data_IF_671320981866
#
_entry.id   IF_671320981866
#
_cell.length_a   1.000
_cell.length_b   1.000
_cell.length_c   1.000
_cell.angle_alpha   90.00
_cell.angle_beta   90.00
_cell.angle_gamma   90.00
#
_symmetry.space_group_name_H-M   'P 1'
#
loop_
_entity.id
_entity.type
_entity.pdbx_description
1 polymer ?
#
# COMPACT_ATOMS: atom_id res chain seq x y z
N UNK A 1 -29.87 -2.91 1.74
CA UNK A 1 -27.98 -2.82 1.54
C UNK A 1 -27.51 -2.26 2.37
N UNK A 2 -27.09 -2.97 3.70
CA UNK A 2 -25.83 -1.89 4.25
C UNK A 2 -24.50 -3.16 4.04
N UNK A 3 -24.03 -2.99 2.76
CA UNK A 3 -22.62 -3.27 3.04
C UNK A 3 -22.26 -1.80 2.44
N UNK A 4 -20.67 -1.32 2.74
CA UNK A 4 -19.29 -2.30 2.98
C UNK A 4 -18.72 -2.23 1.24
N UNK A 5 -19.54 -2.09 0.16
CA UNK A 5 -18.43 -2.57 -0.89
C UNK A 5 -17.94 -0.85 -1.03
N UNK A 6 -18.28 0.62 -0.35
CA UNK A 6 -17.31 1.89 -0.41
C UNK A 6 -16.30 1.73 0.21
N UNK A 7 -15.57 0.89 0.70
CA UNK A 7 -13.96 0.48 0.84
C UNK A 7 -13.07 -0.06 0.01
N UNK A 8 -13.61 -1.37 -0.84
CA UNK A 8 -12.88 -1.46 -1.84
C UNK A 8 -12.68 -0.52 -2.93
N UNK A 9 -11.33 -0.81 -3.28
CA UNK A 9 -11.22 0.20 -4.36
C UNK A 9 -10.05 -0.43 -5.43
N UNK A 10 -9.95 -0.43 -6.74
CA UNK A 10 -9.06 -0.75 -7.44
C UNK A 10 -7.76 -0.58 -6.70
N UNK A 11 -6.92 -1.56 -6.92
CA UNK A 11 -5.68 -1.51 -6.75
C UNK A 11 -4.52 0.09 -7.06
N UNK A 12 -3.94 0.82 -6.24
CA UNK A 12 -3.10 2.03 -6.85
C UNK A 12 -2.53 1.00 -8.19
N UNK A 13 -2.38 2.35 -9.20
CA UNK A 13 -1.97 1.50 -10.14
C UNK A 13 -0.66 2.38 -9.99
N UNK A 14 0.52 2.17 -10.66
CA UNK A 14 1.83 2.68 -10.46
C UNK A 14 1.75 3.76 -11.69
N UNK A 15 0.86 3.90 -12.59
CA UNK A 15 0.99 5.29 -13.40
C UNK A 15 -0.15 6.46 -12.35
N UNK A 16 -0.60 6.00 -11.49
CA UNK A 16 -1.38 7.02 -10.75
C UNK A 16 -0.20 7.34 -9.75
N UNK A 17 0.99 6.85 -9.71
CA UNK A 17 2.07 7.09 -8.96
C UNK A 17 3.43 8.20 -9.81
N UNK A 18 4.51 7.85 -9.75
CA UNK A 18 5.11 8.77 -10.09
C UNK A 18 5.53 8.25 -11.94
N UNK A 19 5.35 6.89 -12.13
CA UNK A 19 5.18 6.19 -13.57
C UNK A 19 4.25 6.94 -14.39
N UNK A 20 3.16 8.14 -14.04
CA UNK A 20 2.55 8.47 -14.75
C UNK A 20 2.23 10.39 -14.71
N UNK A 21 3.69 10.49 -13.69
CA UNK A 21 3.69 12.02 -13.52
C UNK A 21 4.89 12.69 -14.53
N UNK A 22 3.56 13.54 -15.93
CA UNK A 22 4.72 14.40 -16.69
C UNK A 22 5.48 15.38 -15.52
N UNK A 23 6.82 14.65 -16.27
CA UNK A 23 8.21 15.34 -15.85
C UNK A 23 8.33 16.96 -15.77
N UNK A 24 6.99 17.42 -16.16
CA UNK A 24 6.38 18.86 -16.86
C UNK A 24 6.74 19.82 -15.45
N UNK A 25 5.92 19.17 -14.09
CA UNK A 25 5.75 19.94 -12.94
C UNK A 25 6.50 19.26 -11.99
N UNK A 26 8.20 19.57 -11.72
CA UNK A 26 9.01 19.28 -10.78
C UNK A 26 8.28 19.34 -9.02
N UNK A 27 7.63 19.70 -9.07
CA UNK A 27 6.99 19.48 -7.11
C UNK A 27 6.63 18.08 -7.22
N UNK A 28 5.66 17.11 -8.25
CA UNK A 28 4.95 16.31 -7.94
C UNK A 28 6.15 14.88 -8.00
N UNK A 29 7.27 15.40 -8.13
CA UNK A 29 8.88 14.19 -8.32
C UNK A 29 8.85 14.20 -6.60
N UNK A 30 8.63 14.74 -5.67
CA UNK A 30 8.74 15.02 -4.09
C UNK A 30 8.00 14.73 -3.54
N UNK A 31 6.82 14.15 -3.78
CA UNK A 31 5.15 13.88 -2.89
C UNK A 31 4.68 12.28 -3.43
N UNK A 32 5.03 11.76 -2.68
CA UNK A 32 4.07 10.37 -2.41
C UNK A 32 3.11 10.02 -0.95
N UNK A 33 2.28 9.35 -1.50
CA UNK A 33 0.93 8.89 -0.63
C UNK A 33 1.38 7.17 -0.25
N UNK A 34 0.97 7.07 1.29
CA UNK A 34 0.70 5.65 2.31
C UNK A 34 -0.67 5.83 2.86
N UNK A 35 -0.65 4.45 3.42
CA UNK A 35 -1.43 4.21 4.30
C UNK A 35 -3.00 4.01 3.49
N UNK A 36 -4.43 4.52 3.91
CA UNK A 36 -5.20 4.27 3.39
C UNK A 36 -5.68 5.48 1.81
N UNK A 37 -4.19 6.25 2.01
CA UNK A 37 -4.50 7.17 0.85
C UNK A 37 -3.92 6.20 -0.23
N UNK A 38 -3.32 5.10 0.21
CA UNK A 38 -2.45 4.13 -1.30
C UNK A 38 -3.24 3.08 -1.77
N UNK A 39 -3.57 2.96 -0.31
CA UNK A 39 -4.66 1.24 -0.18
C UNK A 39 -5.50 0.96 0.61
N UNK A 40 -6.63 2.12 0.22
CA UNK A 40 -7.94 1.22 1.08
C UNK A 40 -8.08 0.17 0.81
N UNK A 41 -8.78 -0.57 2.30
CA UNK A 41 -8.94 -1.25 2.27
C UNK A 41 -10.85 -1.90 3.27
N UNK A 42 -11.34 -2.90 2.48
CA UNK A 42 -12.28 -3.39 3.69
C UNK A 42 -11.18 -3.74 4.78
N UNK A 43 -12.39 -3.58 6.28
CA UNK A 43 -11.92 -3.48 7.66
C UNK A 43 -11.95 -4.98 8.07
N UNK A 44 -12.20 -6.06 7.40
CA UNK A 44 -12.46 -7.48 7.52
C UNK A 44 -11.40 -8.36 8.18
N UNK A 45 -10.01 -7.71 7.61
CA UNK A 45 -9.00 -8.80 7.99
C UNK A 45 -8.18 -7.39 9.08
N UNK A 46 -8.16 -5.94 9.30
CA UNK A 46 -8.15 -5.24 10.27
C UNK A 46 -6.05 -4.92 10.09
N UNK A 47 -6.12 -5.13 8.57
CA UNK A 47 -4.66 -4.70 7.93
C UNK A 47 -4.60 -3.16 8.05
N UNK A 48 -5.33 -2.63 7.87
CA UNK A 48 -5.31 -0.77 7.13
C UNK A 48 -3.64 -0.56 7.89
N UNK A 49 -4.31 -0.10 9.48
CA UNK A 49 -3.69 0.59 10.31
C UNK A 49 -1.93 0.10 10.08
N UNK A 50 -1.90 -1.25 10.18
CA UNK A 50 -0.74 -2.13 10.64
C UNK A 50 0.73 -2.06 8.64
N UNK A 51 -0.34 -1.69 8.27
CA UNK A 51 0.18 -1.71 6.58
C UNK A 51 0.51 -0.29 6.59
N UNK A 52 -0.28 0.71 6.96
CA UNK A 52 -0.02 2.34 7.42
C UNK A 52 1.10 2.54 7.79
N UNK A 53 1.31 1.82 9.00
CA UNK A 53 2.76 1.63 10.36
C UNK A 53 3.98 1.60 9.23
N UNK A 54 3.78 0.36 8.59
CA UNK A 54 5.25 -0.38 7.85
C UNK A 54 5.54 0.15 7.02
N UNK A 55 4.38 1.39 6.10
CA UNK A 55 4.96 2.12 5.32
C UNK A 55 5.97 3.06 5.93
N UNK A 56 5.07 4.13 7.09
CA UNK A 56 5.72 5.41 7.53
C UNK A 56 7.15 4.88 7.58
N UNK A 57 7.51 3.62 8.50
CA UNK A 57 8.88 2.91 8.81
C UNK A 57 9.79 2.66 7.19
N UNK A 58 8.83 1.98 6.60
CA UNK A 58 9.90 2.25 4.82
C UNK A 58 10.21 3.52 4.54
N UNK A 59 9.33 4.68 3.99
CA UNK A 59 9.21 5.71 3.46
C UNK A 59 10.57 6.32 4.74
N UNK A 60 10.27 6.27 5.67
CA UNK A 60 10.84 7.04 6.60
C UNK A 60 12.70 6.36 6.30
N UNK A 61 13.33 5.37 6.33
CA UNK A 61 14.56 4.68 5.52
C UNK A 61 14.77 4.68 4.78
N UNK A 62 13.76 4.62 3.46
CA UNK A 62 14.39 5.01 1.97
C UNK A 62 14.72 6.65 2.09
N UNK A 63 14.18 7.30 2.70
CA UNK A 63 14.36 8.76 2.85
C UNK A 63 16.42 8.91 3.37
N UNK A 64 15.58 8.55 4.76
CA UNK A 64 17.10 8.49 5.55
C UNK A 64 17.96 8.41 4.69
N UNK A 65 18.10 7.01 4.44
CA UNK A 65 19.61 6.26 3.61
C UNK A 65 19.66 7.09 2.17
N UNK A 66 18.97 7.96 1.68
CA UNK A 66 19.63 8.86 0.90
C UNK A 66 19.93 10.19 1.13
N UNK A 67 19.57 10.92 2.07
CA UNK A 67 20.04 11.70 3.32
C UNK A 67 21.08 11.91 3.65
N UNK A 68 21.17 10.68 4.66
CA UNK A 68 22.54 10.67 5.19
C UNK A 68 24.20 9.92 4.65
N UNK A 69 23.76 9.47 3.16
CA UNK A 69 24.56 8.97 2.55
C UNK A 69 25.78 10.59 1.89
N UNK A 70 26.28 11.09 3.18
CA UNK A 70 27.32 11.60 2.97
C UNK A 70 28.74 10.89 2.21
N UNK A 71 28.26 11.33 0.65
CA UNK A 71 29.28 11.05 0.20
C UNK A 71 30.77 10.66 0.04
N UNK A 72 31.08 9.88 0.51
CA UNK A 72 32.28 9.32 0.95
C UNK A 72 33.70 9.64 0.01
N UNK A 73 33.39 10.22 -1.27
CA UNK A 73 33.77 10.75 -2.17
C UNK A 73 32.94 12.03 -3.40
N UNK A 74 34.07 12.99 -2.95
CA UNK A 74 32.98 14.27 -3.18
C UNK A 74 32.98 14.32 -5.02
N UNK A 75 33.34 13.23 -5.25
CA UNK A 75 33.40 13.22 -7.32
C UNK A 75 31.87 12.59 -7.66
N UNK A 76 31.91 11.75 -7.06
CA UNK A 76 30.50 10.58 -7.82
C UNK A 76 28.97 10.75 -7.04
N UNK A 77 28.75 11.40 -5.96
CA UNK A 77 27.48 11.51 -5.24
C UNK A 77 26.44 12.33 -6.33
N UNK A 78 25.59 11.86 -6.74
CA UNK A 78 24.17 12.11 -7.39
C UNK A 78 23.64 13.10 -6.56
N UNK A 79 23.48 13.97 -6.99
CA UNK A 79 22.43 15.26 -6.19
C UNK A 79 21.30 14.73 -5.53
N UNK A 80 21.09 15.72 -3.91
CA UNK A 80 19.78 15.38 -2.70
C UNK A 80 18.48 15.24 -3.69
N UNK A 81 18.44 16.34 -5.00
CA UNK A 81 17.24 16.36 -5.68
C UNK A 81 16.95 15.24 -6.89
N UNK A 82 17.92 14.72 -7.31
CA UNK A 82 17.86 13.47 -8.06
C UNK A 82 17.82 12.07 -7.00
N UNK A 83 18.06 12.39 -6.08
CA UNK A 83 18.11 10.78 -5.17
C UNK A 83 16.49 11.03 -4.60
N UNK A 84 16.09 11.91 -3.75
CA UNK A 84 14.55 11.76 -3.23
C UNK A 84 13.74 10.85 -4.11
N UNK A 85 13.20 11.73 -5.56
CA UNK A 85 12.45 10.73 -6.26
C UNK A 85 12.80 9.19 -6.32
N UNK A 86 13.82 9.20 -6.46
CA UNK A 86 14.48 7.87 -6.38
C UNK A 86 14.13 6.68 -5.33
N UNK A 87 14.68 7.65 -4.32
CA UNK A 87 14.06 6.86 -2.99
C UNK A 87 12.44 6.35 -2.97
N UNK A 88 11.81 7.17 -3.15
CA UNK A 88 10.10 7.32 -3.58
C UNK A 88 9.77 6.23 -4.21
N UNK A 89 10.26 6.21 -5.60
CA UNK A 89 9.88 4.77 -6.40
C UNK A 89 10.51 3.66 -5.88
N UNK A 90 11.32 3.84 -5.17
CA UNK A 90 11.60 2.20 -4.61
C UNK A 90 10.36 2.07 -3.28
N UNK A 91 10.31 2.86 -2.65
CA UNK A 91 9.53 3.12 -1.51
C UNK A 91 8.01 2.77 -2.37
N UNK A 92 7.57 3.10 -2.96
CA UNK A 92 6.32 2.60 -3.66
C UNK A 92 5.84 1.56 -4.56
N UNK A 93 7.15 1.20 -4.90
CA UNK A 93 7.42 -0.14 -5.59
C UNK A 93 7.22 -1.53 -4.72
N UNK A 94 7.71 -1.02 -3.45
CA UNK A 94 8.16 -1.83 -2.39
C UNK A 94 6.17 -2.17 -1.66
N UNK A 95 5.59 -0.97 -1.58
CA UNK A 95 4.75 -0.50 -0.40
C UNK A 95 2.86 -1.02 -1.75
N UNK A 96 3.40 -1.08 -2.71
CA UNK A 96 2.57 -1.65 -3.67
C UNK A 96 2.29 -3.14 -3.71
N UNK A 97 3.93 -3.97 -3.65
CA UNK A 97 3.71 -5.36 -3.95
C UNK A 97 3.02 -5.71 -2.91
N UNK A 98 3.22 -5.07 -1.51
CA UNK A 98 3.14 -5.75 -0.39
C UNK A 98 1.48 -5.43 0.23
N UNK A 99 1.23 -3.95 -0.04
CA UNK A 99 -0.37 -3.90 0.32
C UNK A 99 -1.57 -4.57 -1.04
N UNK A 100 -1.06 -4.73 -2.10
CA UNK A 100 -2.02 -5.06 -3.07
C UNK A 100 -2.66 -6.22 -2.47
N UNK A 101 -1.69 -7.46 -2.04
CA UNK A 101 -2.22 -8.59 -1.35
C UNK A 101 -3.03 -8.87 -0.39
N UNK A 102 -3.27 -7.87 0.62
CA UNK A 102 -3.50 -7.20 1.69
C UNK A 102 -4.97 -7.03 1.36
N UNK A 103 -5.14 -5.81 0.04
CA UNK A 103 -6.57 -5.26 -0.32
C UNK A 103 -7.33 -6.41 -0.75
N UNK A 104 -6.55 -7.56 -1.31
CA UNK A 104 -7.26 -8.31 -2.31
C UNK A 104 -8.17 -9.49 -1.13
N UNK A 105 -7.02 -9.89 -0.14
CA UNK A 105 -7.79 -10.77 0.59
C UNK A 105 -9.10 -10.37 1.66
N UNK A 106 -8.41 -9.03 1.63
CA UNK A 106 -9.66 -8.12 2.84
C UNK A 106 -10.59 -8.04 1.75
N UNK A 107 -11.18 -7.92 0.53
CA UNK A 107 -11.87 -7.68 0.04
C UNK A 107 -12.52 -9.49 -0.18
N UNK A 108 -12.27 -10.61 -0.61
CA UNK A 108 -12.19 -12.04 -0.25
C UNK A 108 -12.70 -12.15 1.21
N UNK A 109 -12.17 -11.63 1.99
CA UNK A 109 -12.55 -12.05 3.38
C UNK A 109 -14.30 -11.22 3.36
N UNK A 110 -14.03 -10.10 3.03
CA UNK A 110 -15.52 -9.12 3.15
C UNK A 110 -16.65 -10.16 2.35
N UNK A 111 -16.86 -10.57 1.04
CA UNK A 111 -17.56 -11.48 0.22
C UNK A 111 -17.71 -12.27 0.78
N UNK A 112 -16.56 -13.31 1.87
CA UNK A 112 -17.40 -14.48 2.36
C UNK A 112 -17.90 -14.03 3.34
N UNK A 113 -17.81 -13.41 4.35
CA UNK A 113 -18.21 -13.25 5.59
C UNK A 113 -19.78 -12.34 5.14
N UNK A 114 -20.10 -12.10 4.05
CA UNK A 114 -21.27 -11.80 4.10
C UNK A 114 -22.22 -12.78 3.03
N UNK A 115 -21.22 -13.79 2.99
CA UNK A 115 -22.22 -14.84 1.85
C UNK A 115 -23.10 -15.79 2.96
N UNK A 116 -24.05 -16.61 2.58
CA UNK A 116 -25.08 -17.58 3.55
C UNK A 116 -24.47 -18.51 4.22
N UNK A 117 -23.25 -18.57 3.64
CA UNK A 117 -22.05 -19.80 4.26
C UNK A 117 -21.78 -19.17 5.05
N UNK A 118 -21.55 -18.03 6.02
CA UNK A 118 -21.00 -17.27 6.80
C UNK A 118 -22.45 -17.22 8.02
N UNK A 119 -23.53 -17.33 7.57
CA UNK A 119 -24.52 -17.33 8.30
C UNK A 119 -25.26 -18.74 8.82
N UNK A 120 -25.05 -19.49 7.63
CA UNK A 120 -25.34 -20.92 8.39
C UNK A 120 -25.15 -21.17 9.90
N UNK A 121 -26.16 -21.85 10.45
CA UNK A 121 -26.47 -22.18 11.73
C UNK A 121 -25.28 -23.53 11.68
N UNK A 122 -24.51 -23.83 13.03
CA UNK A 122 -23.64 -24.41 13.33
C UNK A 122 -22.58 -24.30 14.12
N UNK A 123 -22.21 -25.16 15.01
CA UNK A 123 -21.28 -24.90 15.89
C UNK A 123 -19.48 -25.80 15.35
N UNK A 124 -19.04 -25.23 14.34
CA UNK A 124 -18.36 -24.93 13.56
C UNK A 124 -17.18 -23.32 13.47
N UNK A 125 -16.11 -23.21 13.26
CA UNK A 125 -15.84 -21.80 12.45
C UNK A 125 -15.84 -22.03 11.44
N UNK A 126 -16.13 -20.63 10.89
CA UNK A 126 -16.76 -20.34 9.71
C UNK A 126 -15.75 -20.62 8.54
N UNK A 127 -14.52 -20.37 8.56
CA UNK A 127 -13.61 -21.26 8.07
C UNK A 127 -14.05 -22.90 7.56
N UNK A 128 -14.64 -23.50 8.65
CA UNK A 128 -14.94 -25.05 8.31
C UNK A 128 -16.16 -24.74 7.18
N UNK A 129 -16.99 -24.13 7.44
CA UNK A 129 -18.56 -24.04 7.22
C UNK A 129 -18.63 -23.53 5.75
N UNK A 130 -17.04 -23.00 5.28
CA UNK A 130 -16.97 -23.02 3.74
C UNK A 130 -16.42 -23.69 3.16
N UNK A 131 -15.84 -25.13 3.55
CA UNK A 131 -15.49 -26.07 2.74
C UNK A 131 -16.32 -27.17 3.03
N UNK A 132 -17.98 -26.97 3.34
CA UNK A 132 -18.79 -28.16 2.93
C UNK A 132 -19.78 -27.38 1.87
#
# INVERSE_FOLDING_TARGET
>A
ITGYPCYDRDLVDKDCLRQGCDNADSAAEYVTILGDAAHPMSPFKGQGANQALLDAVLLARKIHSVVQNKAKKKHESQPIHERIPKALGEFEDEMVQRSSVKVKKSAEAAKFLHSEVAISEGNVTRGAAAAK
#
